data_IF_893165355542
#
_entry.id   IF_893165355542
#
_cell.length_a   1.000
_cell.length_b   1.000
_cell.length_c   1.000
_cell.angle_alpha   90.00
_cell.angle_beta   90.00
_cell.angle_gamma   90.00
#
_symmetry.space_group_name_H-M   'P 1'
#
loop_
_entity.id
_entity.type
_entity.pdbx_description
1 polymer ?
#
# COMPACT_ATOMS: atom_id res chain seq x y z
N UNK A 1 2.15 4.07 -9.72
CA UNK A 1 1.76 5.11 -10.26
C UNK A 1 1.78 6.44 -9.61
N UNK A 2 2.38 7.33 -9.65
CA UNK A 2 2.74 8.50 -8.28
C UNK A 2 2.20 9.65 -8.94
N UNK A 3 2.41 9.80 -10.75
CA UNK A 3 1.74 10.83 -11.34
C UNK A 3 0.54 10.93 -11.83
N UNK A 4 0.58 12.65 -12.21
CA UNK A 4 -1.19 12.77 -12.77
C UNK A 4 -1.14 12.17 -13.80
N UNK A 5 -2.22 11.79 -15.01
CA UNK A 5 -2.49 11.18 -15.94
C UNK A 5 -1.85 12.38 -17.38
N UNK A 6 -1.63 13.48 -16.59
CA UNK A 6 -0.98 15.16 -17.12
C UNK A 6 0.21 15.39 -17.46
N UNK A 7 0.80 14.77 -16.30
CA UNK A 7 2.14 15.00 -16.10
C UNK A 7 3.24 14.14 -15.85
N UNK A 8 4.18 14.35 -16.32
CA UNK A 8 5.41 13.53 -16.67
C UNK A 8 6.82 13.77 -16.33
N UNK A 9 7.19 13.19 -15.74
CA UNK A 9 8.37 13.16 -14.74
C UNK A 9 9.71 13.65 -15.33
N UNK A 10 9.36 13.99 -16.18
CA UNK A 10 10.22 14.71 -17.28
C UNK A 10 10.20 16.35 -17.46
N UNK A 11 8.97 16.83 -17.38
CA UNK A 11 8.59 18.23 -17.71
C UNK A 11 8.43 18.31 -16.16
N UNK A 12 8.58 17.29 -15.30
CA UNK A 12 8.74 18.23 -13.83
C UNK A 12 10.03 18.54 -13.31
N UNK A 13 11.53 16.91 -13.80
CA UNK A 13 12.51 17.94 -13.78
C UNK A 13 12.67 18.93 -14.30
N UNK A 14 12.24 19.40 -16.04
CA UNK A 14 13.10 20.44 -16.14
C UNK A 14 12.49 21.87 -15.64
N UNK A 15 11.43 21.82 -15.12
CA UNK A 15 10.94 22.51 -14.39
C UNK A 15 11.74 23.20 -13.26
N UNK A 16 12.61 21.76 -12.98
CA UNK A 16 12.77 22.37 -11.31
C UNK A 16 14.39 22.04 -10.97
N UNK A 17 14.51 21.28 -11.80
CA UNK A 17 16.03 20.78 -11.69
C UNK A 17 17.22 21.83 -11.13
N UNK A 18 17.52 23.18 -12.08
CA UNK A 18 18.22 24.12 -12.02
C UNK A 18 18.16 24.82 -10.29
N UNK A 19 16.84 24.82 -9.95
CA UNK A 19 16.43 25.44 -8.65
C UNK A 19 17.10 24.07 -7.64
N UNK A 20 16.88 23.14 -7.66
CA UNK A 20 16.91 21.97 -6.75
C UNK A 20 18.60 21.31 -6.76
N UNK A 21 19.14 21.52 -8.02
CA UNK A 21 20.36 21.53 -7.99
C UNK A 21 21.67 22.97 -7.53
N UNK A 22 20.98 24.15 -7.21
CA UNK A 22 21.43 24.81 -6.82
C UNK A 22 21.81 24.97 -5.35
N UNK A 23 20.97 23.61 -4.75
CA UNK A 23 21.25 23.49 -3.16
C UNK A 23 21.63 22.33 -2.71
N UNK A 24 22.81 22.55 -2.24
CA UNK A 24 24.46 21.56 -1.81
C UNK A 24 23.69 20.62 -1.26
N UNK A 25 22.79 20.55 -0.03
CA UNK A 25 22.16 19.87 0.48
C UNK A 25 21.03 19.01 0.64
N UNK A 26 20.47 18.85 -0.97
CA UNK A 26 19.43 18.37 -1.30
C UNK A 26 20.02 17.37 -2.33
N UNK A 27 19.23 16.07 -2.05
CA UNK A 27 19.37 14.50 -2.85
C UNK A 27 18.37 14.71 -3.47
N UNK A 28 18.74 14.32 -4.94
CA UNK A 28 17.03 14.52 -5.97
C UNK A 28 17.29 12.62 -6.41
N UNK A 29 16.18 12.27 -5.75
CA UNK A 29 15.93 11.01 -6.15
C UNK A 29 14.12 11.12 -6.96
N UNK A 30 14.17 10.58 -8.04
CA UNK A 30 12.98 10.02 -8.65
C UNK A 30 12.33 8.72 -8.99
N UNK A 31 11.40 8.99 -8.97
CA UNK A 31 10.25 7.45 -9.03
C UNK A 31 8.83 7.92 -10.37
N UNK A 32 8.62 6.72 -10.70
CA UNK A 32 7.17 6.61 -11.98
C UNK A 32 8.25 6.47 -13.35
N UNK A 33 7.61 5.83 -13.91
CA UNK A 33 8.22 5.42 -14.97
C UNK A 33 9.51 4.48 -15.03
N UNK A 34 10.14 3.75 -14.02
CA UNK A 34 11.00 3.41 -14.21
C UNK A 34 10.67 1.93 -14.33
N UNK A 35 11.08 1.10 -15.04
CA UNK A 35 10.56 -0.21 -15.34
C UNK A 35 11.91 -0.84 -15.73
N UNK A 36 12.83 -0.84 -16.24
CA UNK A 36 14.10 -0.88 -16.71
C UNK A 36 15.47 -0.44 -16.01
N UNK A 37 16.83 -0.85 -16.44
CA UNK A 37 17.87 -1.00 -15.67
C UNK A 37 18.16 0.45 -16.61
N UNK A 38 17.99 0.41 -18.27
CA UNK A 38 18.55 1.65 -19.18
C UNK A 38 17.84 2.75 -18.45
N UNK A 39 16.31 2.67 -18.06
CA UNK A 39 15.43 3.93 -17.66
C UNK A 39 16.22 4.20 -16.50
N UNK A 40 16.63 3.62 -15.42
CA UNK A 40 17.29 4.08 -14.47
C UNK A 40 18.57 4.59 -14.77
N UNK A 41 19.58 4.33 -15.63
CA UNK A 41 20.68 4.20 -15.77
C UNK A 41 20.47 5.96 -16.86
N UNK A 42 19.72 5.91 -17.73
CA UNK A 42 19.60 7.07 -18.47
C UNK A 42 19.29 8.26 -17.14
N UNK A 43 18.51 8.22 -16.00
CA UNK A 43 18.33 9.48 -14.71
C UNK A 43 19.39 9.69 -14.02
N UNK A 44 20.29 8.24 -13.96
CA UNK A 44 21.48 8.48 -12.79
C UNK A 44 22.54 9.08 -13.27
N UNK A 45 22.72 9.05 -15.24
CA UNK A 45 23.72 9.43 -15.80
C UNK A 45 23.57 10.78 -16.31
N UNK A 46 21.96 11.29 -16.29
CA UNK A 46 21.04 12.70 -16.98
C UNK A 46 20.83 12.54 -18.65
N UNK A 47 21.33 11.35 -19.14
CA UNK A 47 21.20 11.44 -20.88
C UNK A 47 19.97 11.45 -20.83
N UNK A 48 18.54 11.19 -20.13
CA UNK A 48 17.19 11.51 -20.35
C UNK A 48 16.80 12.86 -21.04
N UNK A 49 17.82 14.36 -20.18
CA UNK A 49 17.51 15.63 -20.83
C UNK A 49 18.19 15.54 -22.45
N UNK A 50 18.79 14.80 -22.65
CA UNK A 50 18.95 14.74 -24.35
C UNK A 50 17.92 15.32 -25.46
N UNK A 51 16.98 14.17 -25.23
CA UNK A 51 15.82 14.28 -25.89
C UNK A 51 15.28 15.78 -25.78
N UNK A 52 15.57 16.69 -24.91
CA UNK A 52 14.56 17.81 -24.62
C UNK A 52 16.08 19.31 -25.54
N UNK A 53 16.94 19.05 -25.65
CA UNK A 53 17.89 19.47 -25.93
C UNK A 53 19.12 19.98 -25.31
N UNK A 54 18.94 19.20 -23.45
CA UNK A 54 19.52 20.42 -22.29
C UNK A 54 20.78 19.28 -22.21
N UNK A 55 22.02 19.90 -21.42
CA UNK A 55 22.91 19.04 -21.13
C UNK A 55 22.59 18.05 -20.03
N UNK A 56 23.18 17.36 -19.57
CA UNK A 56 23.26 15.68 -18.98
C UNK A 56 22.62 16.50 -17.51
N UNK A 57 21.44 16.14 -17.16
CA UNK A 57 20.67 16.47 -15.85
C UNK A 57 20.67 14.90 -14.64
N UNK A 58 21.73 14.57 -14.30
CA UNK A 58 21.81 13.32 -13.74
C UNK A 58 20.91 13.60 -12.85
N UNK A 59 20.23 12.61 -11.70
CA UNK A 59 19.54 12.87 -10.46
C UNK A 59 20.65 11.74 -9.35
N UNK A 60 20.39 11.50 -7.96
CA UNK A 60 20.81 10.84 -7.58
C UNK A 60 20.69 9.37 -6.93
N UNK A 61 19.06 9.72 -6.90
CA UNK A 61 18.82 8.04 -7.28
C UNK A 61 17.28 7.81 -7.96
N UNK A 62 16.83 6.51 -7.69
CA UNK A 62 16.05 6.05 -8.81
C UNK A 62 15.50 5.32 -7.28
N UNK A 63 13.25 5.04 -7.82
CA UNK A 63 12.87 4.47 -7.19
C UNK A 63 12.41 3.64 -7.78
N UNK A 64 12.38 2.42 -8.02
CA UNK A 64 11.70 1.74 -8.67
C UNK A 64 10.46 0.43 -7.80
N UNK A 65 9.31 0.60 -8.08
CA UNK A 65 7.87 0.47 -7.61
C UNK A 65 7.08 -1.15 -8.24
N UNK A 66 6.91 -0.66 -9.39
CA UNK A 66 6.16 -1.34 -10.09
C UNK A 66 6.78 -2.44 -10.50
N UNK A 67 7.71 -3.00 -10.39
CA UNK A 67 9.07 -4.00 -11.13
C UNK A 67 8.85 -5.03 -10.19
N UNK A 68 9.00 -4.24 -8.62
CA UNK A 68 9.39 -4.95 -7.24
C UNK A 68 7.82 -5.52 -7.07
N UNK A 69 6.94 -5.50 -7.68
CA UNK A 69 5.71 -6.25 -7.81
C UNK A 69 5.55 -7.80 -7.62
N UNK A 70 6.07 -7.93 -8.83
CA UNK A 70 6.87 -9.29 -9.34
C UNK A 70 8.11 -9.80 -8.83
N UNK A 71 8.49 -9.29 -7.78
CA UNK A 71 9.55 -9.99 -7.26
C UNK A 71 9.09 -11.33 -6.39
N UNK A 72 10.23 -12.03 -5.85
CA UNK A 72 9.51 -13.30 -5.25
C UNK A 72 9.33 -12.92 -3.64
N UNK A 73 10.00 -11.56 -2.76
CA UNK A 73 9.72 -11.56 -1.76
C UNK A 73 8.37 -10.08 -1.88
N UNK A 74 7.96 -9.77 -3.17
CA UNK A 74 6.45 -9.23 -2.73
C UNK A 74 5.45 -10.51 -2.70
N UNK A 75 4.26 -10.03 -1.97
CA UNK A 75 3.30 -10.58 -1.17
C UNK A 75 1.99 -10.75 -2.46
N UNK A 76 1.62 -9.99 -3.05
CA UNK A 76 1.51 -10.11 -4.80
C UNK A 76 0.92 -11.81 -5.20
N UNK A 77 0.23 -12.05 -5.38
CA UNK A 77 0.32 -13.64 -5.90
C UNK A 77 -0.05 -13.89 -7.35
N UNK A 78 1.02 -15.04 -7.27
CA UNK A 78 1.20 -15.31 -8.77
C UNK A 78 0.95 -15.17 -9.99
N UNK A 79 -0.57 -15.39 -10.07
CA UNK A 79 -1.69 -14.82 -10.94
C UNK A 79 -1.31 -13.39 -11.25
N UNK A 80 -1.64 -12.29 -10.05
CA UNK A 80 -1.14 -11.14 -10.75
C UNK A 80 -0.01 -10.81 -10.92
N UNK A 81 1.50 -11.32 -10.44
CA UNK A 81 2.62 -11.19 -11.02
C UNK A 81 2.79 -11.47 -12.56
N UNK A 82 2.36 -13.00 -12.22
CA UNK A 82 2.32 -13.40 -14.44
C UNK A 82 1.20 -12.63 -14.96
N UNK A 83 0.23 -11.67 -14.75
CA UNK A 83 -0.79 -10.54 -15.45
C UNK A 83 0.02 -9.41 -15.72
N UNK A 84 0.63 -8.93 -14.38
CA UNK A 84 1.67 -7.85 -14.80
C UNK A 84 3.07 -7.71 -15.61
N UNK A 85 3.69 -9.37 -16.25
CA UNK A 85 4.37 -9.60 -16.96
C UNK A 85 4.06 -9.72 -18.45
N UNK A 86 2.42 -10.33 -18.34
CA UNK A 86 1.86 -10.65 -19.71
C UNK A 86 1.28 -9.13 -20.42
N UNK A 87 1.24 -8.18 -19.28
CA UNK A 87 0.79 -6.63 -19.80
C UNK A 87 1.83 -6.07 -20.34
N UNK A 88 1.44 -5.78 -21.56
CA UNK A 88 2.22 -5.10 -22.69
C UNK A 88 3.11 -3.64 -22.19
N UNK A 89 2.58 -2.85 -21.29
CA UNK A 89 2.05 -1.17 -20.98
C UNK A 89 2.45 -0.27 -21.83
N UNK A 90 3.18 0.73 -21.70
CA UNK A 90 3.33 1.53 -22.55
C UNK A 90 5.08 2.15 -22.72
N UNK A 91 5.81 2.05 -24.01
CA UNK A 91 6.69 2.18 -24.18
C UNK A 91 7.26 3.24 -24.23
N UNK A 92 8.32 3.71 -23.27
CA UNK A 92 9.23 4.83 -22.38
C UNK A 92 9.11 6.17 -23.60
N UNK A 93 9.48 5.78 -24.79
CA UNK A 93 9.60 6.85 -26.21
C UNK A 93 8.04 7.29 -26.62
N UNK A 94 7.25 6.23 -25.92
CA UNK A 94 5.80 6.50 -26.00
C UNK A 94 5.83 8.59 -26.44
N UNK A 95 5.21 8.71 -27.57
CA UNK A 95 5.00 10.35 -27.78
C UNK A 95 4.03 10.95 -26.81
N UNK A 96 3.12 10.44 -25.82
CA UNK A 96 1.87 10.61 -25.09
C UNK A 96 2.74 10.59 -23.82
N UNK A 97 4.34 10.05 -23.45
CA UNK A 97 4.93 10.32 -22.04
C UNK A 97 4.61 9.08 -21.12
N UNK A 98 3.28 7.58 -22.15
CA UNK A 98 2.71 6.60 -20.71
C UNK A 98 1.64 7.32 -20.68
N UNK A 99 0.93 8.31 -20.72
CA UNK A 99 -0.66 8.44 -20.21
C UNK A 99 -1.28 7.75 -21.23
N UNK A 100 -2.35 7.65 -20.23
CA UNK A 100 -3.74 6.92 -20.98
C UNK A 100 -4.68 7.35 -21.06
N UNK A 101 -5.47 7.85 -21.55
CA UNK A 101 -6.94 8.69 -21.85
C UNK A 101 -8.07 8.08 -20.86
N UNK A 102 -8.74 8.70 -20.12
CA UNK A 102 -9.84 8.13 -19.70
C UNK A 102 -10.33 7.31 -20.51
N UNK A 103 -11.10 6.34 -19.71
CA UNK A 103 -11.68 5.46 -20.99
C UNK A 103 -10.76 4.82 -21.81
N UNK A 104 -9.95 4.90 -22.53
CA UNK A 104 -8.73 4.46 -23.16
C UNK A 104 -8.15 3.35 -22.41
N UNK A 105 -7.78 1.96 -23.48
CA UNK A 105 -7.30 1.23 -23.08
C UNK A 105 -5.84 1.38 -24.09
N UNK A 106 -4.56 1.28 -23.67
CA UNK A 106 -3.85 0.97 -24.04
C UNK A 106 -2.34 0.11 -23.67
N UNK A 107 -1.74 -0.79 -24.41
CA UNK A 107 -1.07 -1.62 -23.91
C UNK A 107 -1.54 -2.47 -22.59
N UNK A 108 -2.56 -2.91 -22.88
CA UNK A 108 -3.34 -3.60 -21.59
C UNK A 108 -3.77 -2.43 -20.08
N UNK A 109 -3.63 -0.88 -20.30
CA UNK A 109 -3.54 -0.25 -19.28
C UNK A 109 -4.29 0.72 -19.73
N UNK A 110 -5.41 0.92 -18.73
CA UNK A 110 -6.15 2.10 -18.88
C UNK A 110 -6.33 3.06 -17.65
N UNK A 111 -6.66 4.40 -17.75
CA UNK A 111 -6.92 5.01 -16.39
C UNK A 111 -8.35 4.85 -16.10
N UNK A 112 -8.66 5.51 -14.32
CA UNK A 112 -9.24 5.30 -13.86
C UNK A 112 -9.08 6.16 -12.45
N UNK A 113 -10.56 6.77 -11.67
CA UNK A 113 -10.46 6.98 -10.47
C UNK A 113 -9.87 6.40 -9.29
N UNK A 114 -9.39 7.14 -8.08
CA UNK A 114 -9.29 6.26 -6.82
C UNK A 114 -10.33 6.62 -6.31
N UNK A 115 -10.97 6.33 -4.82
CA UNK A 115 -11.83 6.46 -4.21
C UNK A 115 -12.51 8.42 -3.81
N UNK A 116 -10.84 8.97 -3.72
CA UNK A 116 -10.47 10.41 -3.68
C UNK A 116 -10.76 11.02 -5.15
N UNK A 117 -11.14 10.39 -6.06
CA UNK A 117 -11.19 11.13 -7.02
C UNK A 117 -10.02 11.07 -7.72
N UNK A 118 -8.92 10.62 -7.35
CA UNK A 118 -7.56 10.95 -8.01
C UNK A 118 -7.09 10.09 -9.05
N UNK A 119 -6.79 10.70 -10.13
CA UNK A 119 -6.50 9.91 -11.14
C UNK A 119 -5.45 8.78 -11.64
N UNK A 120 -5.30 7.68 -11.98
CA UNK A 120 -4.78 6.70 -11.79
C UNK A 120 -4.54 5.88 -13.33
N UNK A 121 -3.78 4.96 -13.20
CA UNK A 121 -3.38 3.94 -13.82
C UNK A 121 -4.23 2.74 -13.67
N UNK A 122 -4.52 1.33 -14.39
CA UNK A 122 -4.39 0.39 -13.74
C UNK A 122 -4.65 -0.71 -15.01
N UNK A 123 -4.29 -1.37 -14.55
CA UNK A 123 -4.43 -2.69 -15.56
C UNK A 123 -5.74 -3.09 -16.17
N UNK A 124 -5.97 -3.08 -17.49
CA UNK A 124 -7.29 -3.21 -17.87
C UNK A 124 -7.89 -4.63 -17.49
N UNK A 125 -8.80 -4.79 -17.09
CA UNK A 125 -9.23 -6.04 -16.22
C UNK A 125 -10.58 -6.14 -15.79
N UNK A 126 -11.47 -6.83 -15.31
CA UNK A 126 -13.13 -6.96 -15.01
C UNK A 126 -12.96 -5.56 -13.59
N UNK A 127 -12.20 -5.76 -12.99
CA UNK A 127 -12.01 -4.99 -11.81
C UNK A 127 -12.05 -3.25 -11.98
N UNK A 128 -11.16 -3.15 -13.31
CA UNK A 128 -11.14 -1.80 -13.78
C UNK A 128 -12.48 -1.01 -14.53
N UNK A 129 -12.92 -2.34 -15.15
CA UNK A 129 -14.55 -1.71 -16.12
C UNK A 129 -15.42 -1.81 -14.75
N UNK A 130 -14.89 -2.63 -13.91
CA UNK A 130 -15.71 -2.08 -12.29
C UNK A 130 -16.26 -0.67 -12.33
N UNK A 131 -14.42 -0.44 -11.86
CA UNK A 131 -13.88 0.66 -11.42
C UNK A 131 -14.31 1.68 -12.11
N UNK A 132 -14.24 2.10 -13.75
CA UNK A 132 -15.27 2.87 -14.78
C UNK A 132 -16.41 2.96 -14.78
N UNK A 133 -17.16 2.27 -14.34
CA UNK A 133 -18.96 2.54 -14.14
C UNK A 133 -19.12 3.06 -12.65
N UNK A 134 -18.84 2.26 -11.58
CA UNK A 134 -18.44 3.29 -10.04
C UNK A 134 -18.56 4.34 -10.34
N UNK A 135 -16.90 4.66 -11.17
CA UNK A 135 -16.79 6.20 -10.88
C UNK A 135 -17.87 7.08 -11.66
N UNK A 136 -18.35 6.69 -12.56
CA UNK A 136 -19.13 7.58 -13.16
C UNK A 136 -20.55 7.62 -12.75
N UNK A 137 -21.45 6.90 -11.86
CA UNK A 137 -22.23 6.67 -11.47
C UNK A 137 -23.08 6.76 -9.80
N UNK A 138 -21.37 6.51 -9.27
CA UNK A 138 -21.49 5.84 -8.00
C UNK A 138 -21.63 6.92 -6.57
N UNK A 139 -21.51 7.86 -7.30
CA UNK A 139 -22.00 9.39 -5.97
C UNK A 139 -23.37 9.94 -6.78
N UNK A 140 -24.33 9.68 -7.29
CA UNK A 140 -25.59 9.75 -7.54
C UNK A 140 -26.06 8.38 -7.10
N UNK A 141 -26.53 8.41 -6.36
CA UNK A 141 -27.71 7.61 -5.60
C UNK A 141 -29.07 7.35 -6.39
N UNK A 142 -29.57 8.01 -7.20
CA UNK A 142 -30.60 7.75 -8.18
C UNK A 142 -30.17 6.87 -9.37
N UNK A 143 -29.40 7.51 -9.71
CA UNK A 143 -28.43 6.15 -10.88
C UNK A 143 -28.00 5.02 -10.51
N UNK A 144 -27.39 4.79 -8.95
CA UNK A 144 -27.07 3.25 -8.52
C UNK A 144 -28.43 2.89 -8.48
N UNK A 145 -29.56 3.34 -7.93
CA UNK A 145 -30.95 2.65 -7.69
C UNK A 145 -31.23 1.92 -9.32
N UNK A 146 -30.98 3.03 -9.92
CA UNK A 146 -31.79 2.72 -11.44
C UNK A 146 -30.94 1.80 -12.26
N UNK A 147 -29.89 1.90 -12.13
CA UNK A 147 -28.81 0.57 -12.79
C UNK A 147 -28.08 -0.60 -11.84
N UNK A 148 -29.31 -0.69 -10.71
CA UNK A 148 -28.68 -1.33 -9.72
C UNK A 148 -27.97 -3.03 -10.28
N UNK A 149 -28.65 -4.13 -10.99
CA UNK A 149 -28.75 -4.94 -11.45
C UNK A 149 -27.71 -5.32 -12.29
N UNK A 150 -27.23 -3.81 -12.98
CA UNK A 150 -26.11 -4.32 -13.79
C UNK A 150 -24.91 -3.72 -13.08
N UNK A 151 -25.24 -2.91 -11.87
CA UNK A 151 -23.92 -2.57 -10.78
C UNK A 151 -23.65 -4.10 -10.28
N UNK A 152 -24.40 -5.04 -9.63
CA UNK A 152 -24.48 -5.70 -9.16
C UNK A 152 -23.70 -6.96 -10.09
N UNK A 153 -23.82 -7.00 -11.30
CA UNK A 153 -23.29 -7.83 -12.07
C UNK A 153 -21.93 -7.64 -12.46
N UNK A 154 -21.53 -6.64 -12.66
CA UNK A 154 -19.99 -5.81 -12.45
C UNK A 154 -19.57 -6.34 -10.89
N UNK A 155 -20.01 -5.99 -10.38
CA UNK A 155 -19.53 -6.36 -8.99
C UNK A 155 -19.29 -7.46 -8.46
N UNK A 156 -19.82 -8.40 -9.22
CA UNK A 156 -20.11 -10.26 -9.20
C UNK A 156 -18.55 -10.27 -9.68
N UNK A 157 -18.20 -9.54 -10.18
CA UNK A 157 -16.76 -10.34 -11.46
C UNK A 157 -15.80 -9.38 -10.49
N UNK A 158 -16.02 -8.79 -9.28
CA UNK A 158 -14.23 -8.18 -8.86
C UNK A 158 -14.32 -8.78 -7.42
N UNK A 159 -12.88 -8.85 -7.14
CA UNK A 159 -12.99 -9.33 -5.89
C UNK A 159 -13.64 -8.33 -4.38
N UNK A 160 -14.69 -7.42 -4.45
CA UNK A 160 -15.16 -6.85 -4.00
C UNK A 160 -17.01 -6.83 -4.37
N UNK A 161 -17.76 -7.88 -3.99
CA UNK A 161 -18.87 -8.30 -4.75
C UNK A 161 -20.04 -7.43 -3.66
N UNK A 162 -20.95 -7.07 -4.51
CA UNK A 162 -22.20 -6.70 -3.15
C UNK A 162 -22.89 -7.62 -2.40
N UNK A 163 -22.94 -7.66 -1.09
CA UNK A 163 -23.62 -8.04 0.02
C UNK A 163 -24.32 -8.78 -0.26
N UNK A 164 -25.50 -7.84 -0.88
CA UNK A 164 -26.90 -8.38 -1.01
C UNK A 164 -27.83 -7.57 -0.54
N UNK A 165 -29.48 -7.68 -0.71
CA UNK A 165 -30.70 -6.89 -0.06
C UNK A 165 -30.39 -7.56 1.45
N UNK A 166 -30.43 -7.10 2.42
CA UNK A 166 -30.61 -7.64 3.45
C UNK A 166 -32.38 -7.99 4.19
N UNK A 167 -32.97 -7.20 3.38
CA UNK A 167 -34.49 -6.97 3.90
C UNK A 167 -35.35 -8.61 2.72
N UNK A 168 -34.38 -9.18 2.03
CA UNK A 168 -34.70 -10.44 1.28
C UNK A 168 -34.00 -11.81 1.93
N UNK A 169 -32.92 -11.09 2.73
CA UNK A 169 -32.39 -12.57 3.82
C UNK A 169 -32.65 -12.87 4.78
N UNK A 170 -33.04 -13.87 5.32
CA UNK A 170 -32.97 -14.51 6.95
C UNK A 170 -32.35 -14.03 7.33
N UNK A 171 -32.07 -13.95 8.70
CA UNK A 171 -30.91 -14.19 9.98
C UNK A 171 -29.51 -14.97 9.74
N UNK A 172 -30.22 -16.37 9.01
CA UNK A 172 -29.17 -17.51 9.04
C UNK A 172 -28.35 -16.92 7.15
N UNK A 173 -29.01 -16.71 6.55
CA UNK A 173 -28.60 -16.32 5.04
C UNK A 173 -27.54 -15.16 5.07
N UNK A 174 -27.51 -14.07 6.15
CA UNK A 174 -27.15 -12.43 6.51
C UNK A 174 -25.66 -12.90 7.33
N UNK A 175 -26.20 -14.22 8.24
CA UNK A 175 -24.73 -14.21 8.88
C UNK A 175 -23.88 -15.08 8.30
N UNK A 176 -24.14 -16.30 7.35
CA UNK A 176 -23.59 -17.19 6.32
C UNK A 176 -22.33 -16.28 5.52
N UNK A 177 -23.69 -15.22 4.68
CA UNK A 177 -23.26 -14.49 3.75
C UNK A 177 -21.65 -13.27 4.54
N UNK A 178 -22.26 -13.09 5.40
CA UNK A 178 -21.17 -12.29 6.05
C UNK A 178 -19.19 -13.24 6.29
N UNK A 179 -19.66 -14.36 6.42
CA UNK A 179 -18.71 -15.48 6.76
C UNK A 179 -18.15 -15.84 4.88
N UNK A 180 -19.43 -15.59 4.82
CA UNK A 180 -18.55 -15.79 3.16
C UNK A 180 -17.68 -15.41 2.52
N UNK A 181 -18.23 -14.03 2.51
CA UNK A 181 -17.20 -13.29 2.05
C UNK A 181 -16.10 -12.10 2.87
N UNK A 182 -16.31 -12.64 4.38
CA UNK A 182 -14.79 -11.68 5.39
C UNK A 182 -13.90 -13.24 5.62
N UNK A 183 -14.28 -14.40 6.18
CA UNK A 183 -13.25 -15.20 6.80
C UNK A 183 -12.45 -15.92 5.06
N UNK A 184 -11.15 -16.53 5.86
CA UNK A 184 -10.47 -16.01 6.69
C UNK A 184 -10.00 -14.52 7.28
N UNK A 185 -10.11 -14.21 8.62
CA UNK A 185 -9.94 -12.82 8.78
C UNK A 185 -8.49 -12.28 8.74
N UNK A 186 -8.47 -12.00 7.26
CA UNK A 186 -7.41 -11.24 7.31
C UNK A 186 -7.07 -9.86 7.69
N UNK A 187 -8.08 -9.20 8.35
CA UNK A 187 -8.01 -8.39 9.29
C UNK A 187 -8.78 -8.61 10.89
N UNK A 188 -8.09 -7.89 11.80
CA UNK A 188 -9.07 -8.77 12.74
C UNK A 188 -10.31 -7.91 13.08
N UNK A 189 -9.85 -6.49 12.83
CA UNK A 189 -11.51 -5.89 13.05
C UNK A 189 -12.89 -6.65 12.10
N UNK A 190 -12.41 -7.22 10.99
CA UNK A 190 -13.55 -7.81 10.15
C UNK A 190 -14.33 -8.93 11.10
N UNK A 191 -13.46 -10.00 12.09
CA UNK A 191 -13.87 -10.56 13.59
C UNK A 191 -14.88 -10.21 14.48
N UNK A 192 -14.32 -8.82 14.94
CA UNK A 192 -14.71 -8.06 16.09
C UNK A 192 -16.49 -7.47 14.99
N UNK A 193 -16.28 -7.25 14.09
CA UNK A 193 -18.23 -6.89 13.35
C UNK A 193 -18.51 -8.00 13.29
N UNK A 194 -18.12 -9.44 13.21
CA UNK A 194 -18.92 -10.63 12.86
C UNK A 194 -19.58 -11.04 14.07
N UNK A 195 -18.81 -10.59 15.35
CA UNK A 195 -19.20 -10.99 16.59
C UNK A 195 -20.20 -9.92 16.94
N UNK A 196 -20.10 -8.75 16.90
CA UNK A 196 -21.35 -8.01 16.97
C UNK A 196 -22.34 -8.20 16.08
N UNK A 197 -22.55 -8.88 14.66
CA UNK A 197 -23.17 -9.40 14.09
C UNK A 197 -23.70 -10.43 15.13
N UNK A 198 -23.45 -11.71 15.42
CA UNK A 198 -24.13 -12.43 15.95
C UNK A 198 -24.44 -12.60 17.36
N UNK A 199 -24.23 -11.68 17.88
CA UNK A 199 -24.52 -10.79 19.16
C UNK A 199 -26.29 -10.43 19.23
N UNK A 200 -26.30 -9.77 17.85
CA UNK A 200 -27.01 -8.56 17.42
C UNK A 200 -28.09 -9.72 17.17
N UNK A 201 -27.81 -10.57 16.31
CA UNK A 201 -28.89 -11.61 15.63
C UNK A 201 -29.55 -12.57 16.71
N UNK A 202 -28.70 -13.10 17.53
CA UNK A 202 -28.80 -13.44 18.89
C UNK A 202 -30.06 -13.03 19.63
N UNK A 203 -30.03 -11.85 20.22
CA UNK A 203 -30.75 -10.72 20.79
C UNK A 203 -31.78 -10.41 19.91
N UNK A 204 -31.60 -10.92 18.62
CA UNK A 204 -33.02 -10.43 17.93
C UNK A 204 -34.04 -12.11 17.87
N UNK A 205 -33.59 -12.94 17.96
CA UNK A 205 -33.99 -14.86 17.65
C UNK A 205 -34.29 -15.23 19.20
N UNK A 206 -33.49 -14.36 20.34
CA UNK A 206 -33.98 -15.39 21.52
C UNK A 206 -35.58 -15.17 22.35
N UNK A 207 -36.12 -15.82 22.92
CA UNK A 207 -37.31 -15.45 23.34
C UNK A 207 -37.37 -14.39 24.06
N UNK A 208 -38.51 -13.76 24.20
CA UNK A 208 -38.94 -12.32 24.60
C UNK A 208 -39.04 -12.35 26.41
N UNK A 209 -39.70 -13.96 26.65
CA UNK A 209 -39.84 -13.89 28.25
C UNK A 209 -38.90 -14.75 28.79
N UNK A 210 -37.55 -14.52 28.45
CA UNK A 210 -36.35 -15.06 28.95
C UNK A 210 -35.92 -13.88 29.60
N UNK A 211 -35.28 -13.37 30.73
CA UNK A 211 -34.83 -12.40 31.11
C UNK A 211 -33.48 -11.89 30.62
N UNK A 212 -32.23 -12.40 31.17
CA UNK A 212 -31.13 -12.11 30.58
C UNK A 212 -30.82 -13.15 29.96
N UNK A 213 -30.75 -12.69 28.96
CA UNK A 213 -30.28 -13.78 27.15
C UNK A 213 -28.39 -14.06 27.60
N UNK A 214 -28.15 -15.12 27.94
CA UNK A 214 -26.80 -15.63 28.24
C UNK A 214 -25.95 -15.87 26.38
N UNK A 215 -25.28 -14.80 26.76
CA UNK A 215 -24.78 -14.93 24.75
C UNK A 215 -24.22 -16.05 24.79
N UNK A 216 -24.64 -16.69 23.81
CA UNK A 216 -23.37 -17.84 22.63
C UNK A 216 -21.97 -17.89 22.73
N UNK A 217 -21.59 -16.02 22.63
CA UNK A 217 -20.55 -15.65 21.60
C UNK A 217 -20.21 -14.50 23.12
N UNK A 218 -19.18 -14.63 23.88
CA UNK A 218 -19.35 -13.87 25.39
C UNK A 218 -17.56 -13.41 24.93
N UNK A 219 -17.01 -13.64 23.74
CA UNK A 219 -15.44 -12.42 23.38
C UNK A 219 -15.54 -12.80 22.08
N UNK A 220 -14.62 -12.48 21.23
CA UNK A 220 -14.45 -12.23 19.97
C UNK A 220 -13.54 -13.24 19.68
N UNK A 221 -12.85 -14.49 20.45
CA UNK A 221 -12.53 -15.52 20.60
C UNK A 221 -13.34 -16.83 19.61
N UNK A 222 -14.45 -16.62 20.49
CA UNK A 222 -15.52 -17.82 20.12
C UNK A 222 -16.03 -17.73 18.49
N UNK A 223 -15.78 -16.32 17.67
CA UNK A 223 -16.03 -16.39 15.81
C UNK A 223 -14.62 -16.50 15.54
N UNK A 224 -13.92 -17.09 16.03
CA UNK A 224 -12.26 -17.31 15.67
C UNK A 224 -12.51 -18.11 14.41
N UNK A 225 -13.64 -19.31 14.50
CA UNK A 225 -14.27 -19.93 13.11
C UNK A 225 -15.09 -19.36 12.49
N UNK A 226 -15.43 -18.31 11.40
CA UNK A 226 -16.80 -17.84 11.15
C UNK A 226 -17.73 -18.88 10.99
N UNK A 227 -17.99 -19.75 10.10
CA UNK A 227 -18.64 -21.01 9.93
C UNK A 227 -18.76 -21.35 11.11
N UNK A 228 -18.07 -22.62 12.10
CA UNK A 228 -18.41 -22.78 13.28
C UNK A 228 -19.42 -22.26 13.62
N UNK A 229 -19.01 -20.64 14.34
CA UNK A 229 -19.65 -19.93 15.09
C UNK A 229 -21.01 -19.73 14.20
N UNK A 230 -21.34 -19.89 13.19
CA UNK A 230 -22.59 -19.81 12.18
C UNK A 230 -23.57 -21.06 12.67
N UNK A 231 -23.07 -22.34 12.69
CA UNK A 231 -23.13 -23.34 13.05
C UNK A 231 -24.12 -23.42 14.25
N UNK A 232 -23.16 -22.61 15.12
CA UNK A 232 -23.75 -23.06 16.88
C UNK A 232 -24.96 -22.11 17.03
N UNK A 233 -24.63 -20.44 16.49
CA UNK A 233 -25.92 -19.95 16.27
C UNK A 233 -27.40 -20.33 15.69
N UNK A 234 -26.73 -21.25 14.64
CA UNK A 234 -28.20 -22.13 13.94
C UNK A 234 -28.65 -22.84 14.57
N UNK A 235 -27.92 -23.52 15.64
CA UNK A 235 -28.30 -24.99 16.22
C UNK A 235 -29.06 -24.44 17.38
N UNK A 236 -28.67 -22.76 18.11
CA UNK A 236 -29.03 -22.78 18.99
C UNK A 236 -30.68 -21.68 18.90
N UNK A 237 -30.30 -21.49 17.56
CA UNK A 237 -31.82 -20.51 17.01
C UNK A 237 -31.92 -21.21 15.49
N UNK A 238 -32.90 -22.44 15.68
CA UNK A 238 -33.65 -22.85 14.21
C UNK A 238 -34.26 -21.94 13.60
N UNK A 239 -34.70 -21.16 14.04
CA UNK A 239 -36.20 -19.82 13.51
C UNK A 239 -35.24 -18.98 12.73
N UNK A 240 -34.23 -18.87 12.81
CA UNK A 240 -33.12 -18.13 11.92
C UNK A 240 -33.01 -18.25 10.39
N UNK A 241 -33.09 -19.61 9.85
CA UNK A 241 -33.57 -20.12 8.88
C UNK A 241 -34.76 -19.52 7.97
N UNK A 242 -36.09 -18.85 8.58
CA UNK A 242 -37.36 -18.58 8.45
C UNK A 242 -37.26 -17.39 8.73
N UNK A 243 -36.82 -16.72 9.58
CA UNK A 243 -37.00 -15.10 10.25
C UNK A 243 -36.72 -14.02 9.62
N UNK A 244 -36.96 -13.16 8.66
CA UNK A 244 -36.15 -12.56 7.70
C UNK A 244 -35.90 -11.14 8.77
N UNK A 245 -34.34 -10.41 8.51
CA UNK A 245 -34.00 -9.44 8.45
C UNK A 245 -34.91 -8.32 9.11
N UNK A 246 -35.08 -7.48 9.69
CA UNK A 246 -35.51 -6.73 10.05
C UNK A 246 -35.29 -5.43 9.38
N UNK A 247 -35.99 -4.52 9.01
CA UNK A 247 -35.46 -2.97 8.53
C UNK A 247 -34.47 -2.16 9.69
N UNK A 248 -34.83 -2.50 10.89
CA UNK A 248 -34.15 -1.52 11.97
C UNK A 248 -32.34 -2.21 11.41
N UNK A 249 -32.56 -3.37 11.34
CA UNK A 249 -30.94 -4.34 11.25
C UNK A 249 -30.26 -3.98 10.61
N UNK A 250 -31.61 -4.13 8.99
CA UNK A 250 -30.73 -4.20 7.65
C UNK A 250 -29.94 -2.27 7.80
N UNK A 251 -30.61 -1.40 8.33
CA UNK A 251 -30.39 -0.35 8.32
C UNK A 251 -29.32 0.30 8.96
N UNK A 252 -28.88 -1.36 10.19
CA UNK A 252 -27.55 -0.72 11.05
C UNK A 252 -26.86 -1.79 10.79
N UNK A 253 -26.57 -2.40 9.87
CA UNK A 253 -25.85 -3.27 8.97
C UNK A 253 -24.87 -2.10 8.19
N UNK A 254 -24.64 -0.68 7.54
CA UNK A 254 -23.91 -0.52 7.00
C UNK A 254 -22.87 0.24 7.78
N UNK A 255 -23.93 1.09 9.32
CA UNK A 255 -23.17 1.50 10.43
C UNK A 255 -22.12 0.85 10.50
N UNK A 256 -22.07 -0.54 10.81
CA UNK A 256 -21.39 -2.03 11.52
C UNK A 256 -20.10 -1.94 10.37
N UNK A 257 -20.50 -1.90 9.43
CA UNK A 257 -19.49 -1.30 8.29
C UNK A 257 -18.35 -0.32 8.16
N UNK A 258 -18.86 0.40 8.53
CA UNK A 258 -18.31 1.91 8.84
C UNK A 258 -17.62 1.90 10.19
N UNK A 259 -17.87 1.00 10.91
CA UNK A 259 -17.43 0.95 12.52
C UNK A 259 -16.16 1.53 12.81
N UNK A 260 -15.20 0.70 11.68
CA UNK A 260 -13.89 0.50 11.96
C UNK A 260 -13.16 1.08 10.57
N UNK A 261 -12.00 1.37 10.95
CA UNK A 261 -11.26 1.89 9.77
C UNK A 261 -10.71 1.33 8.21
N UNK A 262 -10.28 0.05 8.92
CA UNK A 262 -10.67 -1.23 7.56
C UNK A 262 -11.68 -1.70 6.61
N UNK A 263 -12.11 -1.27 5.92
CA UNK A 263 -13.27 -1.51 4.64
C UNK A 263 -13.45 -3.04 4.79
N UNK A 264 -14.95 -3.24 4.66
CA UNK A 264 -15.34 -4.22 4.43
C UNK A 264 -14.68 -5.57 3.21
N UNK A 265 -14.58 -6.73 2.91
CA UNK A 265 -14.29 -7.03 1.80
C UNK A 265 -15.57 -7.37 0.52
N UNK A 266 -16.57 -6.36 0.75
CA UNK A 266 -17.99 -6.55 0.02
C UNK A 266 -18.49 -4.87 -0.02
N UNK A 267 -19.32 -4.57 -0.55
CA UNK A 267 -19.97 -3.34 -0.33
C UNK A 267 -21.23 -4.04 -0.07
N UNK A 268 -21.69 -3.12 1.11
CA UNK A 268 -22.36 -3.49 2.16
C UNK A 268 -24.24 -2.83 1.60
N UNK A 269 -24.19 -1.91 0.81
CA UNK A 269 -25.19 -1.28 0.35
C UNK A 269 -24.60 -0.33 -0.99
N UNK A 270 -26.08 -0.11 -1.93
CA UNK A 270 -25.95 0.48 -2.82
C UNK A 270 -26.24 1.80 -3.01
N UNK A 271 -25.41 2.53 -2.64
CA UNK A 271 -26.01 4.23 -2.36
C UNK A 271 -25.19 4.86 -2.97
N UNK A 272 -25.20 6.47 -3.03
CA UNK A 272 -24.45 7.46 -3.26
C UNK A 272 -23.13 7.61 -2.50
N UNK A 273 -22.35 6.30 -1.73
CA UNK A 273 -21.00 6.47 -1.21
C UNK A 273 -20.71 5.27 -2.29
N UNK A 274 -21.28 4.47 -2.91
CA UNK A 274 -20.87 3.08 -4.06
C UNK A 274 -19.22 3.29 -4.31
N UNK A 275 -18.89 4.46 -4.80
CA UNK A 275 -17.15 4.51 -4.75
C UNK A 275 -16.64 4.33 -3.80
N UNK A 276 -16.87 4.91 -2.91
CA UNK A 276 -16.14 4.72 -1.78
C UNK A 276 -16.53 3.60 -0.96
N UNK A 277 -17.48 3.20 -0.94
CA UNK A 277 -17.53 1.68 -0.58
C UNK A 277 -16.62 0.61 -1.33
N UNK A 278 -16.80 0.47 -2.60
CA UNK A 278 -16.05 -0.37 -3.71
C UNK A 278 -14.66 -0.17 -3.74
N UNK A 279 -14.29 1.09 -3.59
CA UNK A 279 -12.84 2.14 -4.11
C UNK A 279 -11.96 1.72 -2.87
N UNK A 280 -12.54 2.39 -1.61
CA UNK A 280 -11.50 2.13 -0.80
C UNK A 280 -10.64 0.66 -0.39
N UNK A 281 -9.68 0.75 0.01
CA UNK A 281 -8.68 -0.50 0.38
C UNK A 281 -8.86 -1.86 -0.68
N UNK A 282 -9.15 -1.48 -1.65
CA UNK A 282 -9.48 -2.64 -2.67
C UNK A 282 -7.93 -3.68 -3.45
N UNK A 283 -7.19 -2.54 -2.91
CA UNK A 283 -6.01 -3.44 -3.62
C UNK A 283 -4.87 -4.68 -2.89
N UNK A 284 -5.49 -4.68 -1.32
CA UNK A 284 -5.08 -5.82 -0.46
C UNK A 284 -5.64 -7.05 -0.89
N UNK A 285 -6.41 -7.27 -1.73
CA UNK A 285 -6.67 -8.54 -2.42
C UNK A 285 -5.70 -8.70 -3.61
N UNK A 286 -4.96 -8.39 -4.10
CA UNK A 286 -4.12 -8.79 -5.12
C UNK A 286 -2.85 -9.56 -4.24
N UNK A 287 -3.22 -9.81 -3.62
CA UNK A 287 -2.23 -10.65 -2.29
C UNK A 287 -2.85 -12.29 -1.60
N UNK A 288 -4.11 -12.03 -2.01
CA UNK A 288 -5.33 -13.25 -1.67
C UNK A 288 -5.39 -13.44 -2.94
N UNK A 289 -4.75 -15.35 -2.72
CA UNK A 289 -5.26 -16.32 -3.81
C UNK A 289 -6.44 -16.31 -3.73
N UNK A 290 -7.33 -16.27 -3.31
CA UNK A 290 -9.04 -16.26 -3.26
C UNK A 290 -9.33 -15.85 -4.45
N UNK A 291 -8.69 -14.64 -4.69
CA UNK A 291 -9.34 -13.67 -5.94
C UNK A 291 -8.29 -14.24 -7.30
N UNK A 292 -9.15 -14.55 -8.71
CA UNK A 292 -8.05 -14.20 -10.13
C UNK A 292 -7.47 -12.88 -9.95
N UNK A 293 -6.40 -12.64 -10.45
CA UNK A 293 -5.62 -11.61 -11.10
C UNK A 293 -6.95 -10.25 -12.03
N UNK A 294 -8.62 -11.32 -12.59
CA UNK A 294 -9.05 -10.37 -13.12
C UNK A 294 -9.73 -9.87 -12.31
N UNK A 295 -10.15 -10.41 -11.28
CA UNK A 295 -10.98 -9.77 -10.23
C UNK A 295 -10.49 -8.50 -9.50
N UNK A 296 -9.11 -8.48 -9.13
CA UNK A 296 -8.43 -7.60 -8.39
C UNK A 296 -8.08 -6.41 -9.13
N UNK A 297 -8.36 -5.21 -8.05
CA UNK A 297 -7.47 -3.80 -9.07
C UNK A 297 -6.01 -3.60 -8.84
N UNK A 298 -5.27 -3.80 -9.84
CA UNK A 298 -3.64 -3.63 -9.99
C UNK A 298 -3.55 -2.25 -10.64
N UNK A 299 -2.55 -1.60 -10.22
CA UNK A 299 -2.31 -0.19 -10.38
C UNK A 299 -0.31 -0.14 -10.77
N UNK A 300 0.09 -0.77 -11.47
CA UNK A 300 0.92 -0.22 -12.13
C UNK A 300 1.22 0.79 -12.45
N UNK A 301 2.53 1.46 -13.01
CA UNK A 301 3.18 2.54 -13.94
C UNK A 301 3.41 1.99 -15.23
N UNK A 302 1.99 2.76 -16.05
CA UNK A 302 2.08 2.15 -17.50
C UNK A 302 3.19 2.15 -18.35
N UNK A 303 4.54 2.98 -17.64
CA UNK A 303 5.56 2.77 -18.35
C UNK A 303 6.47 1.69 -17.96
N UNK A 304 6.46 1.62 -16.43
CA UNK A 304 7.29 0.87 -15.23
C UNK A 304 7.20 -0.80 -15.70
N UNK A 305 5.44 -0.59 -16.54
CA UNK A 305 4.99 -2.57 -16.82
C UNK A 305 5.27 -2.90 -17.69
N UNK A 306 5.91 -1.98 -19.21
CA UNK A 306 6.77 -2.22 -20.11
C UNK A 306 7.85 -2.73 -19.76
N UNK A 307 8.38 -2.53 -18.52
CA UNK A 307 10.02 -3.13 -18.15
C UNK A 307 10.25 -4.71 -17.41
N UNK A 308 8.42 -5.00 -17.31
CA UNK A 308 8.70 -6.32 -16.84
C UNK A 308 8.77 -7.64 -17.14
N UNK A 309 9.48 -8.45 -17.17
CA UNK A 309 9.78 -9.70 -17.96
C UNK A 309 10.16 -10.95 -17.19
N UNK A 310 10.24 -10.81 -15.18
CA UNK A 310 10.04 -11.81 -14.87
C UNK A 310 9.20 -11.59 -14.14
N UNK A 311 8.97 -12.99 -13.75
CA UNK A 311 7.92 -13.33 -12.16
C UNK A 311 8.96 -14.40 -11.61
N UNK A 312 8.78 -13.73 -10.05
CA UNK A 312 9.50 -14.15 -8.68
C UNK A 312 10.93 -14.40 -8.89
N UNK A 313 11.65 -13.20 -9.61
CA UNK A 313 12.62 -13.06 -9.59
C UNK A 313 13.40 -12.19 -8.03
N UNK A 314 14.36 -12.87 -7.69
CA UNK A 314 14.38 -12.12 -6.27
C UNK A 314 14.78 -10.52 -6.00
N UNK A 315 14.57 -9.60 -5.76
CA UNK A 315 14.59 -8.32 -4.91
C UNK A 315 16.16 -7.96 -5.66
N UNK A 316 17.26 -8.45 -4.96
CA UNK A 316 18.49 -8.42 -4.44
C UNK A 316 18.98 -8.52 -6.31
N UNK A 317 18.08 -9.54 -6.97
CA UNK A 317 18.53 -9.92 -8.33
C UNK A 317 18.07 -8.95 -9.68
N UNK A 318 16.80 -7.88 -8.58
CA UNK A 318 16.28 -7.07 -9.69
C UNK A 318 17.12 -5.61 -9.04
N UNK A 319 17.62 -5.24 -8.19
CA UNK A 319 18.41 -4.36 -8.11
C UNK A 319 19.77 -4.25 -8.89
N UNK A 320 20.04 -5.43 -8.52
CA UNK A 320 21.46 -5.45 -9.12
C UNK A 320 21.77 -5.32 -10.58
N UNK A 321 20.47 -5.78 -11.20
CA UNK A 321 20.46 -5.39 -12.83
C UNK A 321 20.22 -4.13 -13.08
N UNK A 322 19.80 -3.22 -12.31
CA UNK A 322 19.06 -1.82 -12.14
C UNK A 322 20.94 -0.76 -12.03
N UNK A 323 21.12 -1.79 -10.93
CA UNK A 323 22.84 -1.16 -10.61
C UNK A 323 23.92 -1.03 -11.50
N UNK A 324 24.17 -2.90 -11.73
CA UNK A 324 25.59 -2.62 -12.96
C UNK A 324 24.68 -1.83 -14.31
N UNK A 325 23.57 -1.50 -14.58
CA UNK A 325 23.57 -0.76 -15.96
C UNK A 325 23.91 0.42 -15.73
N UNK A 326 23.58 1.45 -14.83
CA UNK A 326 23.79 2.30 -14.04
C UNK A 326 25.42 2.51 -13.82
N UNK A 327 26.17 1.90 -13.30
CA UNK A 327 27.40 1.40 -12.67
C UNK A 327 28.02 1.42 -14.06
N UNK A 328 27.46 0.87 -15.17
CA UNK A 328 28.48 0.48 -16.36
C UNK A 328 28.17 1.86 -17.31
N UNK A 329 26.76 2.43 -17.53
CA UNK A 329 27.23 3.56 -18.19
C UNK A 329 27.59 5.03 -17.72
N UNK A 330 27.94 4.70 -16.36
CA UNK A 330 28.84 6.01 -15.70
C UNK A 330 30.29 6.10 -15.64
N UNK A 331 30.35 4.33 -15.63
CA UNK A 331 32.30 3.94 -16.10
C UNK A 331 32.25 4.35 -17.82
N UNK A 332 31.52 4.45 -18.80
CA UNK A 332 31.45 4.07 -20.07
C UNK A 332 31.64 5.61 -20.45
N UNK A 333 30.78 6.73 -19.47
CA UNK A 333 30.90 8.09 -19.82
C UNK A 333 32.04 8.70 -19.41
N UNK A 334 33.07 8.29 -18.60
CA UNK A 334 34.07 8.74 -17.80
C UNK A 334 33.15 9.62 -16.50
N UNK A 335 31.96 9.41 -15.99
CA UNK A 335 31.49 10.51 -14.97
C UNK A 335 32.04 9.08 -13.60
N UNK A 336 33.05 10.32 -13.39
CA UNK A 336 33.51 9.59 -11.58
C UNK A 336 32.08 9.66 -10.72
N UNK A 337 31.52 8.42 -10.50
CA UNK A 337 30.53 8.81 -9.44
C UNK A 337 31.27 8.93 -7.97
N UNK A 338 30.64 10.56 -7.74
CA UNK A 338 30.95 10.95 -6.07
C UNK A 338 30.10 10.34 -5.55
N UNK A 339 30.46 9.15 -4.70
CA UNK A 339 29.41 9.04 -3.75
C UNK A 339 28.24 9.92 -3.17
N UNK A 340 26.94 9.46 -2.38
CA UNK A 340 26.05 10.45 -2.22
C UNK A 340 26.31 10.90 -0.98
N UNK A 341 27.75 9.86 -0.24
CA UNK A 341 27.75 10.45 1.37
C UNK A 341 28.76 11.77 0.77
N UNK A 342 29.94 11.93 0.16
CA UNK A 342 30.42 13.48 -0.27
C UNK A 342 29.75 14.67 -0.92
N UNK A 343 28.45 14.06 -1.28
CA UNK A 343 27.97 15.74 -1.08
C UNK A 343 26.88 16.33 -0.03
N UNK A 344 26.40 14.70 0.48
CA UNK A 344 26.17 15.50 2.27
C UNK A 344 27.27 15.70 3.03
N UNK A 345 28.22 15.60 2.51
CA UNK A 345 29.54 15.78 3.63
C UNK A 345 30.42 16.92 2.74
N UNK A 346 30.65 17.82 2.17
CA UNK A 346 31.43 18.20 1.14
C UNK A 346 32.92 18.05 0.96
N UNK A 347 32.26 16.65 1.00
CA UNK A 347 33.83 15.61 0.28
C UNK A 347 34.53 15.54 1.06
N UNK A 348 34.29 15.80 2.73
CA UNK A 348 35.62 15.31 3.67
C UNK A 348 34.86 13.88 4.51
N UNK A 349 35.60 13.18 4.55
CA UNK A 349 35.06 11.76 5.78
C UNK A 349 34.17 12.76 6.98
N UNK A 350 33.68 12.54 8.03
CA UNK A 350 32.64 12.60 8.90
C UNK A 350 33.82 12.74 9.99
N UNK A 351 34.64 13.73 10.65
CA UNK A 351 35.67 13.98 11.69
C UNK A 351 35.55 13.12 13.00
N UNK A 352 34.20 12.99 13.18
CA UNK A 352 33.19 12.31 14.25
C UNK A 352 32.15 11.27 13.67
N UNK A 353 32.10 10.44 14.80
CA UNK A 353 30.73 9.43 14.79
C UNK A 353 29.24 10.19 14.86
N UNK A 354 29.14 11.07 15.17
CA UNK A 354 28.22 12.19 15.48
C UNK A 354 27.87 13.38 14.27
N UNK A 355 29.24 13.38 13.78
CA UNK A 355 29.24 14.33 12.86
C UNK A 355 28.85 13.40 11.56
N UNK A 356 29.07 12.25 11.11
CA UNK A 356 28.63 11.15 10.27
C UNK A 356 27.21 10.70 10.16
N UNK A 357 26.55 10.56 11.71
CA UNK A 357 24.95 10.11 12.00
C UNK A 357 24.42 11.73 11.67
N UNK A 358 24.93 12.49 11.63
CA UNK A 358 24.45 14.11 11.16
C UNK A 358 23.96 14.52 10.02
N UNK A 359 25.07 14.01 8.91
CA UNK A 359 25.26 13.88 7.53
C UNK A 359 24.23 12.35 7.08
N UNK A 360 24.32 11.42 7.51
CA UNK A 360 23.48 10.42 6.78
C UNK A 360 21.80 10.52 6.50
N UNK A 361 21.24 10.10 5.05
CA UNK A 361 19.98 10.33 5.16
C UNK A 361 19.44 9.42 5.74
N UNK A 362 18.45 9.51 6.90
CA UNK A 362 17.92 8.01 6.87
C UNK A 362 16.58 7.86 6.26
N UNK A 363 16.50 6.50 5.84
CA UNK A 363 15.48 6.14 4.81
C UNK A 363 13.79 6.48 6.20
N UNK A 364 13.24 7.41 5.78
CA UNK A 364 12.05 6.97 6.31
C UNK A 364 11.01 5.63 6.23
N UNK A 365 10.72 5.42 6.87
CA UNK A 365 10.32 4.05 7.60
C UNK A 365 8.55 3.95 8.02
N UNK A 366 7.79 5.09 8.00
CA UNK A 366 6.43 5.27 7.73
C UNK A 366 6.58 6.37 6.65
N UNK A 367 5.49 6.54 5.60
CA UNK A 367 4.94 7.28 4.94
C UNK A 367 4.62 8.65 4.82
N UNK A 368 4.56 8.30 6.90
CA UNK A 368 3.86 9.51 7.39
C UNK A 368 5.69 10.38 8.18
N UNK A 369 6.84 9.82 8.36
CA UNK A 369 8.02 10.65 8.64
C UNK A 369 8.78 10.79 7.81
N UNK A 370 8.52 11.34 6.90
CA UNK A 370 9.05 12.21 6.17
C UNK A 370 10.18 13.53 7.27
N UNK A 371 10.61 12.98 7.83
CA UNK A 371 11.70 13.65 8.53
C UNK A 371 12.81 14.27 7.61
N UNK A 372 13.38 15.36 7.15
CA UNK A 372 14.86 16.03 7.38
C UNK A 372 15.55 15.32 8.47
N UNK A 373 16.61 14.65 7.57
CA UNK A 373 17.75 13.87 8.58
C UNK A 373 17.99 14.50 10.03
N UNK A 374 18.43 16.09 9.27
CA UNK A 374 18.55 17.33 10.12
C UNK A 374 17.98 17.82 11.22
N UNK A 375 16.60 17.57 11.33
CA UNK A 375 15.28 17.98 12.20
C UNK A 375 15.27 16.42 12.94
N UNK A 376 15.76 15.28 12.80
CA UNK A 376 15.49 14.08 14.01
C UNK A 376 16.93 14.34 14.52
N UNK A 377 17.68 14.71 14.04
CA UNK A 377 19.28 14.43 14.61
C UNK A 377 19.65 16.29 15.67
N UNK A 378 17.98 17.13 16.13
CA UNK A 378 17.76 18.10 16.68
C UNK A 378 18.21 17.68 18.03
N UNK A 379 19.34 18.05 19.03
CA UNK A 379 19.73 17.30 20.25
C UNK A 379 19.00 16.87 21.14
N UNK A 380 17.32 17.20 20.73
CA UNK A 380 16.31 16.65 21.73
C UNK A 380 15.90 15.67 21.56
N UNK A 381 15.97 14.77 19.94
CA UNK A 381 15.20 14.04 19.51
C UNK A 381 15.73 12.42 19.67
N UNK A 382 17.80 12.75 19.36
CA UNK A 382 18.25 11.20 18.92
C UNK A 382 19.63 11.25 20.38
N UNK A 383 19.99 10.46 21.14
CA UNK A 383 20.32 10.68 22.09
C UNK A 383 21.63 9.28 21.63
N UNK A 384 22.79 9.57 21.70
CA UNK A 384 23.65 7.91 21.12
C UNK A 384 24.43 7.36 22.54
N UNK A 385 23.74 6.16 23.00
CA UNK A 385 24.71 5.76 24.28
C UNK A 385 25.68 4.46 23.98
N UNK A 386 26.65 5.03 24.69
CA UNK A 386 27.65 3.83 24.15
C UNK A 386 27.15 2.69 24.74
N UNK A 387 27.78 1.58 24.31
CA UNK A 387 27.09 0.10 24.82
C UNK A 387 28.39 -0.50 24.78
N UNK A 388 28.99 -1.31 25.49
CA UNK A 388 30.18 -2.03 25.18
C UNK A 388 30.68 -3.34 24.27
N UNK A 389 29.66 -2.99 23.17
CA UNK A 389 30.28 -3.56 21.38
C UNK A 389 29.66 -2.50 20.20
N UNK A 390 29.47 -1.28 20.73
CA UNK A 390 28.69 0.09 20.33
C UNK A 390 28.17 0.67 20.71
N UNK A 391 27.42 1.35 19.74
CA UNK A 391 26.50 2.35 20.04
C UNK A 391 24.90 2.19 20.16
N UNK A 392 24.14 2.36 20.73
CA UNK A 392 22.67 2.53 20.68
C UNK A 392 22.12 3.86 20.27
N UNK A 393 21.47 4.33 19.04
CA UNK A 393 20.93 5.28 18.65
C UNK A 393 19.32 4.87 18.93
N UNK A 394 18.86 5.99 19.94
CA UNK A 394 18.04 6.07 20.56
C UNK A 394 17.39 7.36 20.03
N UNK A 395 16.40 7.30 19.21
CA UNK A 395 15.25 8.24 18.60
C UNK A 395 14.29 8.31 19.70
N UNK A 396 14.30 9.37 20.19
CA UNK A 396 12.89 9.91 21.54
C UNK A 396 11.35 10.28 19.92
N UNK A 397 10.80 9.43 20.05
CA UNK A 397 9.88 10.07 19.20
C UNK A 397 8.69 11.02 19.82
N UNK A 398 8.28 11.67 19.23
CA UNK A 398 7.22 13.30 19.52
C UNK A 398 5.91 12.66 20.16
N UNK A 399 5.62 13.32 20.93
CA UNK A 399 4.43 13.48 21.80
C UNK A 399 3.17 13.54 21.20
N UNK A 400 3.13 14.09 19.91
CA UNK A 400 2.26 14.14 18.41
C UNK A 400 1.53 12.80 18.25
N UNK A 401 2.23 11.61 18.92
CA UNK A 401 1.44 10.34 18.92
C UNK A 401 0.23 10.03 19.86
N UNK A 402 0.55 10.76 20.81
CA UNK A 402 0.15 11.03 22.13
C UNK A 402 -1.60 11.59 21.67
N UNK A 403 -1.46 11.67 20.77
CA UNK A 403 -3.19 12.47 20.07
C UNK A 403 -3.74 11.40 19.34
N UNK A 404 -3.47 10.06 18.87
CA UNK A 404 -4.05 9.45 18.11
C UNK A 404 -5.44 9.39 18.87
N UNK A 405 -6.25 9.61 18.06
CA UNK A 405 -7.85 9.71 18.16
C UNK A 405 -8.75 8.17 18.14
N UNK A 406 -7.73 7.11 17.95
CA UNK A 406 -7.88 5.54 17.92
C UNK A 406 -7.99 5.04 18.99
N UNK A 407 -7.27 5.92 20.02
CA UNK A 407 -7.18 5.02 21.57
C UNK A 407 -6.09 4.34 22.04
N UNK A 408 -5.69 3.55 20.63
CA UNK A 408 -4.78 2.57 20.85
C UNK A 408 -3.71 3.04 21.63
N UNK A 409 -3.36 1.93 22.83
CA UNK A 409 -2.58 2.04 23.38
C UNK A 409 -1.86 2.90 24.36
N UNK A 410 -1.84 3.68 24.96
CA UNK A 410 -0.71 5.11 25.01
C UNK A 410 0.51 4.16 25.66
N UNK A 411 1.36 2.95 25.45
CA UNK A 411 2.41 3.19 26.05
C UNK A 411 3.00 2.69 24.39
N UNK A 412 2.36 3.31 23.46
CA UNK A 412 3.51 3.24 22.12
C UNK A 412 4.51 3.71 22.51
N UNK A 413 5.53 2.94 21.99
CA UNK A 413 6.86 2.47 21.88
C UNK A 413 7.73 4.32 21.77
N UNK A 414 8.02 4.82 22.56
CA UNK A 414 8.58 6.45 22.93
C UNK A 414 9.85 6.62 22.35
N UNK A 415 10.55 5.00 22.01
CA UNK A 415 11.54 5.18 21.67
C UNK A 415 12.02 4.36 20.55
N UNK A 416 12.76 4.00 19.46
CA UNK A 416 13.36 3.18 18.54
C UNK A 416 14.70 3.28 19.11
N UNK A 417 15.33 2.03 19.74
CA UNK A 417 16.34 1.73 19.51
C UNK A 417 17.27 1.19 18.31
N UNK A 418 18.06 1.86 17.88
CA UNK A 418 19.04 1.26 16.78
C UNK A 418 20.05 0.75 17.18
N UNK A 419 20.85 -0.50 17.33
CA UNK A 419 22.20 -0.91 17.91
C UNK A 419 23.35 -0.66 16.59
N UNK A 420 24.12 -0.06 16.59
CA UNK A 420 25.30 0.21 15.53
C UNK A 420 26.36 0.00 16.02
N UNK A 421 26.78 -1.02 14.71
CA UNK A 421 28.51 -1.34 15.53
C UNK A 421 29.52 -0.52 14.31
N UNK A 422 30.44 -0.32 14.49
CA UNK A 422 31.70 0.16 13.39
C UNK A 422 31.97 -0.66 12.90
N UNK A 423 31.87 -0.90 11.61
CA UNK A 423 32.27 -2.21 10.63
C UNK A 423 33.56 -0.64 9.31
N UNK A 424 34.26 -1.66 9.20
CA UNK A 424 35.72 -1.17 8.67
C UNK A 424 37.07 -0.80 9.02
N UNK A 425 37.90 -1.32 8.38
CA UNK A 425 39.22 -0.94 8.75
C UNK A 425 39.64 0.27 9.40
N UNK A 426 39.03 1.45 9.34
CA UNK A 426 39.26 3.06 10.24
C UNK A 426 38.46 3.26 10.73
N UNK A 427 37.47 2.28 11.07
CA UNK A 427 36.38 2.38 12.17
C UNK A 427 35.11 3.79 11.37
N UNK A 428 34.94 4.01 10.33
CA UNK A 428 34.66 5.52 9.69
C UNK A 428 33.10 5.30 9.49
N UNK A 429 32.59 3.95 9.82
CA UNK A 429 31.03 3.56 9.50
C UNK A 429 30.20 2.84 10.18
N UNK A 430 29.18 3.50 10.96
CA UNK A 430 28.64 3.05 11.74
C UNK A 430 27.29 2.01 10.78
N UNK A 431 26.74 0.99 11.06
CA UNK A 431 26.20 -0.20 10.51
C UNK A 431 25.20 -0.46 11.83
N UNK A 432 23.97 -0.70 11.12
CA UNK A 432 23.10 -1.24 12.32
C UNK A 432 23.54 -2.92 12.39
N UNK A 433 23.47 -2.82 13.57
CA UNK A 433 23.66 -4.54 14.31
C UNK A 433 22.14 -5.37 13.90
N UNK A 434 21.88 -6.28 12.87
CA UNK A 434 20.73 -6.64 12.60
C UNK A 434 20.44 -7.95 13.47
N UNK A 435 21.42 -8.34 13.97
CA UNK A 435 21.45 -9.92 15.05
C UNK A 435 21.09 -8.69 16.21
N UNK A 436 21.03 -8.02 16.86
CA UNK A 436 20.81 -7.52 17.71
C UNK A 436 19.94 -6.65 17.71
N UNK A 437 18.75 -6.56 17.18
CA UNK A 437 17.39 -6.12 16.78
C UNK A 437 16.32 -6.95 16.95
N UNK A 438 15.56 -6.29 17.98
CA UNK A 438 14.02 -7.10 18.33
C UNK A 438 13.22 -7.27 16.80
N UNK A 439 12.88 -8.69 17.32
CA UNK A 439 12.15 -8.57 15.94
C UNK A 439 11.01 -8.06 15.35
N UNK A 440 10.17 -7.10 15.65
CA UNK A 440 9.34 -6.57 15.18
C UNK A 440 10.15 -5.27 14.87
N UNK A 441 11.19 -4.86 15.56
CA UNK A 441 11.73 -3.87 14.48
C UNK A 441 12.41 -4.15 13.40
N UNK A 442 13.14 -5.38 13.43
CA UNK A 442 13.44 -5.99 11.91
C UNK A 442 11.93 -5.96 10.94
N UNK A 443 11.27 -6.68 11.45
CA UNK A 443 10.28 -6.65 10.45
C UNK A 443 9.79 -4.92 9.62
N UNK A 444 9.69 -4.40 10.47
CA UNK A 444 9.42 -2.89 10.75
C UNK A 444 10.52 -2.27 9.34
N UNK A 445 11.88 -2.53 9.58
CA UNK A 445 12.83 -2.24 8.87
C UNK A 445 12.71 -3.01 7.72
N UNK A 446 12.29 -4.67 7.25
CA UNK A 446 12.53 -4.79 6.51
C UNK A 446 10.74 -4.31 5.72
N UNK A 447 9.98 -4.21 6.09
CA UNK A 447 8.71 -3.65 5.23
C UNK A 447 9.13 -2.19 4.59
N UNK A 448 10.28 -1.31 5.16
CA UNK A 448 10.46 -0.28 4.94
C UNK A 448 11.51 0.00 3.60
N UNK A 449 12.26 -1.14 3.70
CA UNK A 449 13.48 -1.49 2.66
C UNK A 449 12.65 -2.11 1.63
N UNK A 450 11.82 -2.31 1.44
CA UNK A 450 10.76 -2.45 0.16
C UNK A 450 10.96 -3.96 0.02
N UNK A 451 11.07 -4.87 1.60
CA UNK A 451 11.25 -6.54 1.34
C UNK A 451 10.38 -7.38 1.58
#
# INVERSE_FOLDING_TARGET
GGHHSWEDLSDLLLATYAQLRAQSNIVLTVGGGIGTPERAADFLTGEWSARYGRPPMPVDGVLVGTAAMTTKEAHTTKAVKELLVATPGVPDNDELGGWVGEGVTRGGMTSGLSHLRADMHEVSNAAAAAARIIAEIGSDGAQVRARKDEIVEILSHTAKPYFGDLEEMTYEAWVRRFADLSYPWVDPTWQIRYHDLLQRVEARLAPVDHGEVETLFPTVEDVADAHAAADRLMAAYPNAATTHVTPIDAAWFPALCRSYPKPMPFVPILDDDLIRWWGQDCLWQAQDERYSADQVRIIPGPVSVAGIDRVDEPVASLLGRFEAAAASRLTDSGVVATPVASRLGNGKPAATREEWLRKVPFISWTGHLMTNPAAILDEERVSLNPTDTGVDMVIHLDTAWDNDPRGTDKHAVRELVFPLVISGEDGAVPVIDEAKLPQHMYAMLAATAGV
#
